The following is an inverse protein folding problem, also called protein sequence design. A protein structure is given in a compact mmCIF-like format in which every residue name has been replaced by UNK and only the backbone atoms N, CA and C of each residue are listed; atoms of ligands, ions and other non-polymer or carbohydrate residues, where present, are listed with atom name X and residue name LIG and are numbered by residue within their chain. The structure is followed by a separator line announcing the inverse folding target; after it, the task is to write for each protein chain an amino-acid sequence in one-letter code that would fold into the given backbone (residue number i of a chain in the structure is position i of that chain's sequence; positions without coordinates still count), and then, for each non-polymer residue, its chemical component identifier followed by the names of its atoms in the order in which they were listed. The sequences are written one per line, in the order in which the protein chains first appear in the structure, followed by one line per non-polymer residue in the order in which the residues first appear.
data_IF_849743477415
#
_entry.id   IF_849743477415
#
_cell.length_a   1.000
_cell.length_b   1.000
_cell.length_c   1.000
_cell.angle_alpha   90.00
_cell.angle_beta   90.00
_cell.angle_gamma   90.00
#
_symmetry.space_group_name_H-M   'P 1'
#
loop_
_entity.id
_entity.type
_entity.pdbx_description
1 polymer ?
#
# COMPACT_ATOMS: atom_id res chain seq x y z
N UNK A 1 -15.10 -35.33 -27.92
CA UNK A 1 -14.34 -35.40 -26.48
C UNK A 1 -13.80 -34.15 -26.01
N UNK A 2 -13.94 -33.49 -25.25
CA UNK A 2 -13.74 -32.13 -24.87
C UNK A 2 -12.98 -32.25 -23.46
N UNK A 3 -11.28 -32.36 -23.51
CA UNK A 3 -10.82 -31.97 -22.31
C UNK A 3 -10.59 -30.78 -21.89
N UNK A 4 -11.59 -30.76 -20.73
CA UNK A 4 -11.54 -29.72 -19.61
C UNK A 4 -10.40 -29.67 -19.04
N UNK A 5 -9.72 -28.52 -19.45
CA UNK A 5 -8.50 -28.31 -18.29
C UNK A 5 -9.03 -27.23 -17.44
N UNK A 6 -9.18 -28.45 -16.35
CA UNK A 6 -9.04 -27.39 -15.15
C UNK A 6 -7.85 -26.86 -14.81
N UNK A 7 -7.77 -25.29 -14.93
CA UNK A 7 -6.75 -24.78 -14.09
C UNK A 7 -6.91 -24.74 -12.68
N UNK A 8 -6.08 -25.68 -12.42
CA UNK A 8 -5.59 -25.20 -11.05
C UNK A 8 -4.99 -24.29 -10.50
N UNK A 9 -6.31 -23.28 -9.81
CA UNK A 9 -5.26 -22.03 -8.99
C UNK A 9 -4.47 -22.61 -8.19
N UNK A 10 -3.05 -22.59 -8.13
CA UNK A 10 -2.09 -22.88 -7.20
C UNK A 10 -2.52 -21.64 -5.85
N UNK A 11 -3.14 -22.17 -4.83
CA UNK A 11 -3.23 -21.46 -3.79
C UNK A 11 -1.97 -21.62 -2.79
N UNK A 12 -1.74 -19.85 -3.34
CA UNK A 12 -0.08 -19.50 -2.31
C UNK A 12 -0.36 -20.25 -0.62
N UNK A 13 0.22 -20.72 -0.32
CA UNK A 13 0.65 -21.06 1.21
C UNK A 13 0.62 -19.54 1.64
N UNK A 14 -0.88 -20.25 2.66
CA UNK A 14 -1.31 -18.93 3.52
C UNK A 14 0.28 -18.23 4.22
N UNK A 15 0.89 -17.47 4.30
CA UNK A 15 1.83 -16.26 5.34
C UNK A 15 1.55 -16.90 6.20
N UNK A 16 2.71 -17.07 7.20
CA UNK A 16 2.22 -16.92 8.44
C UNK A 16 2.79 -15.31 9.07
N UNK A 17 1.97 -15.10 10.09
CA UNK A 17 1.85 -13.79 10.50
C UNK A 17 3.48 -13.69 11.28
N UNK A 18 3.90 -12.37 10.89
CA UNK A 18 5.58 -12.09 11.81
C UNK A 18 4.84 -11.91 13.37
N UNK A 19 5.52 -12.27 13.92
CA UNK A 19 5.35 -12.59 15.62
C UNK A 19 6.08 -11.69 16.07
N UNK A 20 6.45 -11.17 16.71
CA UNK A 20 7.37 -9.94 17.12
C UNK A 20 7.63 -11.05 18.71
N UNK A 21 8.59 -11.17 19.02
CA UNK A 21 9.53 -12.12 19.95
C UNK A 21 8.59 -11.79 21.61
N UNK A 22 8.34 -10.49 21.58
CA UNK A 22 7.66 -10.30 23.00
C UNK A 22 6.45 -9.03 22.84
N UNK A 23 5.34 -9.30 23.77
CA UNK A 23 4.51 -8.16 23.53
C UNK A 23 5.19 -6.97 23.64
N UNK A 24 4.73 -5.56 23.63
CA UNK A 24 5.41 -4.56 23.53
C UNK A 24 3.93 -3.29 23.67
N UNK A 25 4.06 -2.13 24.36
CA UNK A 25 3.49 -1.06 24.41
C UNK A 25 3.93 -0.08 24.15
N UNK A 26 2.75 0.43 23.34
CA UNK A 26 3.16 2.13 22.88
C UNK A 26 2.59 2.99 24.18
N UNK A 27 3.50 3.84 23.92
CA UNK A 27 3.35 4.80 25.60
C UNK A 27 2.43 5.75 24.85
N UNK A 28 2.69 6.07 23.24
CA UNK A 28 1.36 7.48 22.68
C UNK A 28 0.94 6.71 21.74
N UNK A 29 -0.39 6.90 21.20
CA UNK A 29 -1.21 6.36 20.47
C UNK A 29 -0.79 7.22 19.02
N UNK A 30 0.97 7.43 18.75
CA UNK A 30 1.36 8.23 17.39
C UNK A 30 1.02 9.58 17.52
N UNK A 31 2.13 9.60 16.62
CA UNK A 31 1.91 11.31 16.44
C UNK A 31 0.69 11.93 15.63
N UNK A 32 -0.22 11.20 15.20
CA UNK A 32 -1.21 11.73 14.33
C UNK A 32 -2.62 11.45 15.62
N UNK A 33 -2.24 10.94 16.83
CA UNK A 33 -3.61 10.32 17.40
C UNK A 33 -4.75 9.28 16.93
N UNK A 34 -4.43 8.30 17.59
CA UNK A 34 -5.40 7.02 17.15
C UNK A 34 -6.32 7.19 18.54
N UNK A 35 -7.70 6.94 17.95
CA UNK A 35 -8.41 6.58 18.84
C UNK A 35 -9.08 5.19 18.62
N UNK A 36 -9.23 4.28 19.87
CA UNK A 36 -9.24 2.90 19.97
C UNK A 36 -10.35 2.97 19.33
N UNK A 37 -11.30 3.94 20.40
CA UNK A 37 -12.75 3.38 20.32
C UNK A 37 -13.42 3.75 18.77
N UNK A 38 -13.03 4.65 18.04
CA UNK A 38 -13.87 4.50 16.35
C UNK A 38 -12.81 3.70 15.43
N UNK A 39 -11.58 3.65 15.95
CA UNK A 39 -10.40 2.84 15.18
C UNK A 39 -10.08 3.82 13.96
N UNK A 40 -9.78 5.04 14.42
CA UNK A 40 -9.49 6.16 13.62
C UNK A 40 -8.30 7.62 14.23
N UNK A 41 -8.06 7.49 13.21
CA UNK A 41 -6.91 8.90 13.34
C UNK A 41 -7.53 9.91 13.68
N UNK A 42 -7.27 10.96 14.17
CA UNK A 42 -7.87 12.08 14.45
C UNK A 42 -8.30 12.83 13.20
N UNK A 43 -9.60 14.33 13.53
CA UNK A 43 -9.30 14.50 11.99
C UNK A 43 -10.05 14.08 10.85
N UNK A 44 -10.21 15.00 9.95
CA UNK A 44 -10.85 14.24 8.60
C UNK A 44 -10.52 13.52 7.82
N UNK A 45 -10.64 12.89 6.68
CA UNK A 45 -9.79 12.14 5.85
C UNK A 45 -8.50 12.76 5.00
N UNK A 46 -8.73 13.98 4.52
CA UNK A 46 -7.15 14.85 4.63
C UNK A 46 -6.33 15.05 5.94
N UNK A 47 -7.49 15.63 6.61
CA UNK A 47 -6.41 16.21 8.14
C UNK A 47 -5.36 14.44 8.33
N UNK A 48 -5.92 13.68 8.45
CA UNK A 48 -5.50 12.10 8.86
C UNK A 48 -4.44 11.68 7.41
N UNK A 49 -4.55 12.10 6.23
CA UNK A 49 -3.49 11.87 5.07
C UNK A 49 -2.30 12.37 5.62
N UNK A 50 -2.47 14.15 5.59
CA UNK A 50 -1.42 15.26 5.90
C UNK A 50 -0.68 14.38 6.68
N UNK A 51 -1.00 14.22 7.92
CA UNK A 51 -0.60 13.55 9.35
C UNK A 51 0.64 12.28 8.90
N UNK A 52 -0.58 10.98 8.22
CA UNK A 52 0.28 10.06 8.19
C UNK A 52 1.35 9.95 6.67
N UNK A 53 1.05 10.65 5.61
CA UNK A 53 1.83 11.26 4.89
C UNK A 53 3.19 11.49 5.15
N UNK A 54 3.47 11.94 6.06
CA UNK A 54 5.20 12.63 6.37
C UNK A 54 6.31 11.22 5.98
N UNK A 55 6.75 12.24 5.02
CA UNK A 55 7.62 11.94 4.70
C UNK A 55 9.21 11.76 5.89
N UNK A 56 10.03 10.87 5.62
CA UNK A 56 11.45 10.70 6.45
C UNK A 56 12.48 11.44 5.85
N UNK A 57 13.42 12.02 6.48
CA UNK A 57 14.38 13.17 6.36
C UNK A 57 15.40 11.82 5.88
N UNK A 58 16.83 12.37 5.72
CA UNK A 58 18.20 11.62 5.17
C UNK A 58 18.46 11.07 6.26
N UNK A 59 18.31 11.96 7.31
CA UNK A 59 18.54 11.12 8.89
C UNK A 59 17.55 10.50 9.46
N UNK A 60 16.47 9.85 8.81
CA UNK A 60 15.57 8.90 9.26
C UNK A 60 14.83 9.41 10.62
N UNK A 61 14.66 10.72 10.25
CA UNK A 61 13.84 11.61 11.16
C UNK A 61 12.32 11.86 10.34
N UNK A 62 11.21 11.61 11.06
CA UNK A 62 9.80 12.36 10.33
C UNK A 62 9.62 13.26 10.29
N UNK A 63 9.12 13.58 9.23
CA UNK A 63 8.75 15.44 8.70
C UNK A 63 8.01 15.96 9.37
N UNK A 64 7.76 17.19 9.00
CA UNK A 64 6.54 17.87 9.84
C UNK A 64 5.35 17.30 8.92
N UNK A 65 4.32 17.89 9.46
CA UNK A 65 2.86 17.21 8.82
C UNK A 65 2.77 18.18 7.22
N UNK A 66 2.33 16.97 6.50
CA UNK A 66 2.20 18.19 4.87
C UNK A 66 1.37 18.96 5.13
N UNK A 67 2.48 20.06 4.65
CA UNK A 67 1.23 21.44 4.26
C UNK A 67 -0.15 21.74 3.60
N UNK A 68 0.08 20.63 2.78
CA UNK A 68 -1.16 20.56 1.77
C UNK A 68 -1.08 19.59 0.91
N UNK A 69 -2.34 18.34 1.11
CA UNK A 69 -2.31 17.33 0.11
C UNK A 69 -2.20 17.69 -1.19
N UNK A 70 -1.86 16.84 -2.35
CA UNK A 70 -2.07 17.19 -3.90
C UNK A 70 -3.55 17.32 -4.22
N UNK A 71 -3.73 18.17 -5.15
CA UNK A 71 -5.30 18.26 -4.90
C UNK A 71 -5.94 17.33 -5.84
N UNK A 72 -5.80 16.04 -6.85
CA UNK A 72 -6.57 14.75 -7.09
C UNK A 72 -6.14 13.99 -5.34
N UNK A 73 -6.02 13.99 -4.59
CA UNK A 73 -5.80 12.43 -3.30
C UNK A 73 -6.89 13.56 -1.98
N UNK A 74 -6.58 15.09 -2.07
CA UNK A 74 -7.44 16.64 -1.58
C UNK A 74 -9.12 15.94 -1.56
N UNK A 75 -9.21 16.09 -2.73
CA UNK A 75 -10.98 15.70 -3.16
C UNK A 75 -11.07 14.56 -3.16
N UNK A 76 -10.37 13.19 -2.96
CA UNK A 76 -10.85 12.17 -2.58
C UNK A 76 -10.81 11.74 -1.39
N UNK A 77 -9.80 11.47 -0.58
CA UNK A 77 -9.30 10.39 0.85
C UNK A 77 -10.89 10.35 1.66
N UNK A 78 -10.66 9.85 2.41
CA UNK A 78 -11.57 9.36 3.18
C UNK A 78 -13.30 9.52 2.68
N UNK A 79 -13.67 10.16 1.51
CA UNK A 79 -14.98 10.34 1.04
C UNK A 79 -15.55 9.53 -0.28
N UNK A 80 -16.50 9.01 -0.91
CA UNK A 80 -17.01 8.42 -1.85
C UNK A 80 -17.19 9.14 -3.14
N UNK A 81 -16.90 10.56 -3.19
CA UNK A 81 -16.79 11.57 -4.45
C UNK A 81 -16.42 10.79 -5.50
N UNK A 82 -16.48 10.95 -6.72
CA UNK A 82 -16.11 10.03 -8.01
C UNK A 82 -15.68 8.78 -8.09
N UNK A 83 -15.66 8.28 -6.72
CA UNK A 83 -14.92 6.62 -6.73
C UNK A 83 -15.71 5.95 -7.74
N UNK A 84 -14.59 5.50 -8.74
CA UNK A 84 -15.52 4.60 -9.74
C UNK A 84 -16.19 3.70 -9.43
N UNK A 85 -16.97 2.74 -10.38
CA UNK A 85 -17.94 1.71 -10.46
C UNK A 85 -17.19 0.47 -10.47
N UNK A 86 -17.83 -0.56 -9.46
CA UNK A 86 -16.87 -1.81 -10.12
C UNK A 86 -17.05 -2.14 -11.52
N UNK A 87 -18.44 -1.76 -12.00
CA UNK A 87 -18.41 -2.46 -13.79
C UNK A 87 -17.51 -1.64 -14.55
N UNK A 88 -17.67 -0.47 -14.48
CA UNK A 88 -16.16 0.47 -14.73
C UNK A 88 -14.48 0.23 -14.45
N UNK A 89 -14.25 -0.39 -13.53
CA UNK A 89 -13.33 -0.50 -13.06
C UNK A 89 -12.86 -2.11 -13.78
N UNK A 90 -13.95 -3.52 -13.39
CA UNK A 90 -13.83 -4.26 -14.12
C UNK A 90 -13.66 -4.78 -15.70
N UNK A 91 -14.22 -3.72 -16.26
CA UNK A 91 -14.27 -3.54 -18.07
C UNK A 91 -12.62 -3.27 -17.93
N UNK A 92 -12.26 -2.05 -16.98
CA UNK A 92 -10.79 -1.41 -17.06
C UNK A 92 -10.01 -2.74 -17.65
N UNK A 93 -10.20 -3.11 -16.10
CA UNK A 93 -8.84 -4.39 -15.57
C UNK A 93 -8.94 -5.55 -16.75
N UNK A 94 -9.67 -5.84 -17.46
CA UNK A 94 -10.33 -6.88 -19.12
C UNK A 94 -9.26 -6.40 -19.95
N UNK A 95 -9.60 -5.18 -19.88
CA UNK A 95 -8.37 -4.56 -21.02
C UNK A 95 -7.13 -4.87 -21.00
N UNK A 96 -6.68 -4.22 -19.69
CA UNK A 96 -5.40 -4.58 -19.57
C UNK A 96 -4.35 -5.86 -18.89
N UNK A 97 -5.35 -7.38 -19.37
CA UNK A 97 -4.90 -8.42 -19.21
C UNK A 97 -5.07 -8.84 -17.45
N UNK A 98 -5.36 -8.06 -16.40
CA UNK A 98 -4.99 -7.83 -15.57
C UNK A 98 -6.53 -8.51 -14.78
N UNK A 99 -7.46 -9.12 -15.28
CA UNK A 99 -8.55 -9.80 -14.87
C UNK A 99 -8.47 -10.99 -13.59
N UNK A 100 -6.91 -11.95 -14.62
CA UNK A 100 -6.65 -12.91 -13.21
C UNK A 100 -5.85 -12.52 -12.17
N UNK A 101 -5.72 -11.08 -12.04
CA UNK A 101 -5.15 -11.03 -10.90
C UNK A 101 -5.92 -10.18 -10.09
N UNK A 102 -7.03 -9.48 -10.33
CA UNK A 102 -7.81 -8.16 -9.81
C UNK A 102 -9.57 -8.55 -10.02
N UNK A 103 -9.49 -9.03 -11.25
CA UNK A 103 -11.13 -8.62 -11.57
C UNK A 103 -12.19 -9.75 -10.83
N UNK A 104 -11.25 -10.68 -10.70
CA UNK A 104 -12.15 -12.09 -10.25
C UNK A 104 -12.38 -11.78 -8.36
N UNK A 105 -11.73 -10.96 -7.57
CA UNK A 105 -11.86 -10.05 -6.79
C UNK A 105 -12.12 -9.32 -6.72
N UNK A 106 -12.80 -8.13 -7.57
CA UNK A 106 -13.49 -7.04 -7.37
C UNK A 106 -15.04 -7.24 -6.83
N UNK A 107 -15.26 -8.11 -6.60
CA UNK A 107 -16.74 -8.20 -6.10
C UNK A 107 -16.63 -8.91 -4.27
N UNK A 108 -15.25 -9.24 -4.34
CA UNK A 108 -15.33 -9.84 -2.54
C UNK A 108 -15.07 -8.35 -1.70
N UNK A 109 -15.46 -8.79 -0.49
CA UNK A 109 -15.20 -7.70 0.55
C UNK A 109 -13.87 -6.92 0.69
N UNK A 110 -13.41 -6.03 1.29
CA UNK A 110 -12.66 -5.78 1.75
C UNK A 110 -11.97 -6.68 2.95
N UNK A 111 -11.04 -6.12 3.51
CA UNK A 111 -11.00 -6.64 5.25
C UNK A 111 -11.84 -6.17 6.14
N UNK A 112 -12.08 -6.39 7.65
CA UNK A 112 -12.23 -5.56 8.14
C UNK A 112 -11.64 -5.52 9.53
N UNK A 113 -11.66 -4.69 10.46
CA UNK A 113 -10.66 -4.83 11.55
C UNK A 113 -10.63 -6.17 12.45
N UNK A 114 -10.30 -6.35 13.73
CA UNK A 114 -10.35 -7.09 14.68
C UNK A 114 -11.33 -8.50 14.34
N UNK A 115 -9.74 -8.81 12.60
CA UNK A 115 -9.73 -10.22 12.73
C UNK A 115 -11.34 -10.94 11.51
N UNK A 116 -12.01 -9.58 10.82
CA UNK A 116 -13.20 -9.50 10.14
C UNK A 116 -14.15 -9.71 10.68
N UNK A 117 -14.57 -8.79 12.21
CA UNK A 117 -15.49 -8.64 13.03
C UNK A 117 -16.13 -8.40 11.81
N UNK A 118 -17.69 -8.71 11.78
CA UNK A 118 -18.80 -8.19 11.09
C UNK A 118 -19.21 -6.67 11.60
N UNK A 119 -19.24 -6.67 13.09
CA UNK A 119 -19.62 -5.23 13.67
C UNK A 119 -18.36 -4.37 13.50
N UNK A 120 -16.99 -4.34 13.24
CA UNK A 120 -15.88 -3.63 12.91
C UNK A 120 -15.73 -2.93 12.02
N UNK A 121 -15.34 -1.77 11.95
CA UNK A 121 -14.82 -1.08 10.73
C UNK A 121 -14.23 -2.00 9.60
N UNK A 122 -14.99 -1.56 8.22
CA UNK A 122 -13.76 -1.98 7.15
C UNK A 122 -12.69 -1.54 6.96
N UNK A 123 -11.33 -1.95 6.18
CA UNK A 123 -9.95 -1.53 5.96
C UNK A 123 -10.76 0.07 5.73
N UNK A 124 -9.81 1.06 6.19
CA UNK A 124 -9.36 2.56 6.05
C UNK A 124 -8.30 2.98 5.75
N UNK A 125 -7.53 2.45 5.71
CA UNK A 125 -5.70 2.53 5.61
C UNK A 125 -5.27 2.28 4.39
N UNK A 126 -4.38 2.81 3.96
CA UNK A 126 -3.99 2.19 2.44
C UNK A 126 -1.99 2.47 2.58
N UNK A 127 -1.64 1.41 3.44
CA UNK A 127 -0.48 1.45 3.74
C UNK A 127 0.91 1.12 2.84
N UNK A 128 1.63 2.42 2.57
CA UNK A 128 2.73 2.65 1.61
C UNK A 128 3.77 1.76 2.07
N UNK A 129 4.66 0.92 1.79
CA UNK A 129 6.26 0.43 2.30
C UNK A 129 7.00 0.28 1.05
N UNK A 130 8.22 0.37 1.90
CA UNK A 130 9.85 0.24 0.67
C UNK A 130 10.45 -1.16 1.39
N UNK A 131 10.84 -1.81 0.46
CA UNK A 131 11.61 -3.29 0.40
C UNK A 131 12.54 -3.03 1.33
N UNK A 132 13.12 -1.98 1.75
CA UNK A 132 14.54 -1.61 1.84
C UNK A 132 15.71 -2.01 1.01
N UNK A 133 15.25 -3.27 0.24
CA UNK A 133 15.86 -4.21 -0.24
C UNK A 133 16.58 -4.40 -1.69
N UNK A 134 17.21 -4.80 -2.50
CA UNK A 134 18.73 -5.08 -1.88
C UNK A 134 18.95 -3.88 -1.32
N UNK A 135 19.62 -3.94 -0.46
CA UNK A 135 20.67 -2.98 0.65
C UNK A 135 22.17 -3.20 -0.02
N UNK A 136 22.68 -1.94 -1.01
CA UNK A 136 23.75 -1.62 -1.62
C UNK A 136 25.12 -1.65 -0.72
N UNK A 137 24.48 -1.24 0.39
CA UNK A 137 25.51 -0.39 1.75
C UNK A 137 26.49 0.96 1.28
N UNK A 138 27.86 1.19 0.69
CA UNK A 138 28.67 1.74 -0.29
C UNK A 138 28.45 1.71 -1.53
N UNK A 139 28.14 0.86 -2.41
CA UNK A 139 28.58 0.33 -3.39
C UNK A 139 27.53 1.65 -4.51
N UNK A 140 27.54 1.92 -5.13
CA UNK A 140 26.99 2.74 -6.27
C UNK A 140 25.75 1.51 -6.56
N UNK A 141 24.51 2.18 -6.93
CA UNK A 141 23.47 1.24 -7.78
C UNK A 141 23.73 0.93 -8.85
N UNK A 142 23.45 -0.58 -9.31
CA UNK A 142 23.87 -0.42 -10.86
C UNK A 142 23.05 0.41 -11.51
N UNK A 143 23.10 -0.28 -12.82
CA UNK A 143 22.96 0.93 -14.19
C UNK A 143 21.34 0.61 -14.39
N UNK A 144 21.07 -0.87 -13.86
CA UNK A 144 20.04 -1.89 -14.01
C UNK A 144 19.25 -1.25 -12.87
N UNK A 145 19.42 -0.81 -12.03
CA UNK A 145 18.41 -0.88 -11.01
C UNK A 145 17.01 -0.87 -10.98
N UNK A 146 16.73 -0.50 -12.37
CA UNK A 146 15.25 0.53 -12.46
C UNK A 146 14.86 -0.57 -13.82
N UNK A 147 15.22 -1.57 -14.39
CA UNK A 147 15.41 -2.84 -15.13
C UNK A 147 14.46 -3.91 -14.09
N UNK A 148 13.12 -4.27 -14.60
CA UNK A 148 12.39 -5.35 -14.39
C UNK A 148 13.06 -6.53 -14.17
N UNK A 149 13.74 -6.73 -15.13
CA UNK A 149 14.41 -8.08 -15.27
C UNK A 149 15.66 -8.59 -14.76
N UNK A 150 16.20 -7.31 -14.22
CA UNK A 150 17.07 -7.19 -13.41
C UNK A 150 16.93 -7.97 -11.83
N UNK A 151 17.74 -9.31 -11.23
CA UNK A 151 17.73 -9.74 -9.71
C UNK A 151 17.22 -8.96 -8.69
N UNK A 152 17.46 -7.73 -9.11
CA UNK A 152 17.38 -6.75 -8.01
C UNK A 152 15.74 -6.47 -7.57
N UNK A 153 14.84 -6.67 -9.11
CA UNK A 153 13.13 -6.50 -9.26
C UNK A 153 12.60 -7.65 -8.85
N UNK A 154 13.13 -8.66 -8.36
CA UNK A 154 12.61 -10.42 -8.53
C UNK A 154 11.83 -10.00 -7.31
N UNK A 155 10.37 -10.65 -7.93
CA UNK A 155 9.31 -11.01 -6.90
C UNK A 155 9.46 -12.10 -5.61
N UNK A 156 10.44 -12.76 -6.65
CA UNK A 156 10.33 -14.41 -5.90
C UNK A 156 10.92 -14.19 -4.65
N UNK A 157 11.69 -13.33 -4.21
CA UNK A 157 12.50 -13.26 -3.05
C UNK A 157 10.87 -12.63 -2.00
N UNK A 158 9.50 -11.87 -2.16
CA UNK A 158 8.78 -11.91 -1.62
C UNK A 158 6.94 -12.61 -1.26
N UNK A 159 7.93 -14.17 -1.82
CA UNK A 159 6.99 -14.78 -1.62
C UNK A 159 6.91 -15.36 -0.18
N UNK A 160 5.54 -15.93 0.42
CA UNK A 160 4.99 -16.17 1.47
C UNK A 160 6.03 -17.74 2.21
N UNK A 161 7.35 -17.96 0.91
CA UNK A 161 7.57 -19.23 1.02
C UNK A 161 8.33 -20.09 2.27
N UNK A 162 8.45 -18.61 3.17
CA UNK A 162 9.70 -18.80 4.28
C UNK A 162 8.65 -18.94 5.80
N UNK A 163 7.53 -18.65 5.53
CA UNK A 163 6.55 -18.43 6.84
C UNK A 163 6.76 -17.18 7.37
N UNK A 164 7.48 -16.26 6.79
CA UNK A 164 7.82 -14.55 7.35
C UNK A 164 6.24 -13.72 6.67
N UNK A 165 5.83 -13.04 7.26
CA UNK A 165 4.50 -12.46 6.49
C UNK A 165 5.25 -10.98 5.87
N UNK A 166 4.56 -10.89 4.64
CA UNK A 166 4.49 -9.78 3.83
C UNK A 166 3.28 -9.11 3.48
N UNK A 167 3.68 -7.97 2.45
CA UNK A 167 2.54 -7.05 2.55
C UNK A 167 1.50 -8.11 1.85
N UNK A 168 0.33 -7.60 1.60
CA UNK A 168 -0.41 -7.97 0.70
C UNK A 168 -0.25 -7.92 -0.58
N UNK A 169 0.15 -7.14 -1.28
CA UNK A 169 0.69 -6.78 -2.30
C UNK A 169 2.25 -6.32 -2.44
N UNK A 170 3.36 -7.03 -3.58
CA UNK A 170 4.34 -6.26 -3.81
C UNK A 170 4.45 -5.62 -5.06
N UNK A 171 5.09 -4.54 -4.99
CA UNK A 171 5.48 -4.03 -6.67
C UNK A 171 6.70 -3.61 -7.06
N UNK A 172 7.16 -4.37 -7.83
CA UNK A 172 8.73 -4.16 -8.39
C UNK A 172 8.94 -2.58 -9.28
N UNK A 173 9.84 -2.86 -9.65
CA UNK A 173 10.34 -1.56 -10.17
C UNK A 173 9.85 -1.09 -12.09
N UNK A 174 9.48 -1.97 -12.29
CA UNK A 174 8.66 -2.36 -13.27
C UNK A 174 7.12 -2.15 -13.66
N UNK A 175 6.65 -2.18 -12.14
CA UNK A 175 5.36 -2.02 -12.21
C UNK A 175 4.30 -3.37 -11.95
N UNK A 176 5.35 -4.92 -12.41
CA UNK A 176 5.21 -6.40 -12.13
C UNK A 176 4.17 -6.25 -10.70
N UNK A 177 3.28 -6.93 -10.24
CA UNK A 177 2.84 -6.56 -8.78
C UNK A 177 3.16 -8.81 -8.39
N UNK A 178 3.07 -9.03 -7.37
CA UNK A 178 2.99 -10.48 -6.80
C UNK A 178 1.91 -10.11 -5.58
N UNK A 179 0.79 -10.28 -5.43
CA UNK A 179 -0.23 -10.93 -4.61
C UNK A 179 0.04 -12.12 -3.64
N UNK A 180 0.49 -11.98 -2.38
CA UNK A 180 0.57 -12.77 -1.31
C UNK A 180 -0.44 -12.93 -0.10
N UNK A 181 -1.60 -11.93 0.09
CA UNK A 181 -2.77 -11.90 0.44
C UNK A 181 -3.46 -11.39 -0.69
N UNK A 182 -4.95 -11.74 -0.41
CA UNK A 182 -6.25 -11.10 -1.22
C UNK A 182 -6.73 -10.14 0.11
N UNK A 183 -7.13 -8.85 -0.56
CA UNK A 183 -7.32 -7.66 0.05
C UNK A 183 -8.81 -8.06 1.01
N UNK A 184 -9.40 -9.11 1.23
CA UNK A 184 -10.28 -9.64 2.27
C UNK A 184 -9.41 -10.24 3.45
N UNK A 185 -8.13 -10.73 3.29
CA UNK A 185 -7.55 -11.11 4.80
C UNK A 185 -6.92 -10.11 5.66
N UNK A 186 -7.41 -10.31 6.64
CA UNK A 186 -7.01 -9.36 7.65
C UNK A 186 -6.02 -9.60 8.07
N UNK A 187 -4.39 -8.68 8.00
CA UNK A 187 -3.18 -9.24 7.80
C UNK A 187 -2.61 -7.56 8.63
N UNK A 188 -1.50 -7.48 9.44
CA UNK A 188 -0.55 -6.85 10.21
C UNK A 188 0.83 -6.97 9.56
N UNK A 189 1.35 -5.73 9.47
CA UNK A 189 2.50 -5.60 9.06
C UNK A 189 3.72 -4.41 9.61
N UNK A 190 2.92 -3.56 10.61
CA UNK A 190 3.11 -2.63 11.18
C UNK A 190 3.73 -3.03 13.04
N UNK A 191 4.57 -2.79 13.38
CA UNK A 191 4.97 -2.19 15.12
C UNK A 191 3.62 -1.86 15.84
N UNK A 192 2.96 -0.63 15.10
CA UNK A 192 1.66 -0.37 15.61
C UNK A 192 0.51 -1.21 15.63
N UNK A 193 0.09 -1.12 14.86
CA UNK A 193 -0.87 -2.66 14.84
C UNK A 193 -0.62 -3.86 15.57
N UNK A 194 0.47 -4.10 16.09
CA UNK A 194 1.18 -5.39 16.55
C UNK A 194 1.30 -4.79 18.09
N UNK A 195 1.04 -3.76 18.64
CA UNK A 195 1.00 -3.10 19.60
C UNK A 195 0.21 -4.12 20.69
N UNK A 196 0.68 -4.50 21.98
CA UNK A 196 -0.06 -5.10 22.65
C UNK A 196 -1.04 -3.80 23.68
N UNK A 197 -1.39 -2.84 23.24
CA UNK A 197 -2.40 -1.87 23.27
C UNK A 197 -3.44 -2.28 22.78
N UNK A 198 -3.62 -3.08 21.40
CA UNK A 198 -4.57 -2.95 20.94
C UNK A 198 -5.67 -4.49 20.60
N UNK A 199 -4.56 -5.27 21.64
CA UNK A 199 -5.48 -6.84 21.71
C UNK A 199 -5.57 -7.56 20.48
N UNK A 200 -4.85 -7.03 19.46
CA UNK A 200 -5.48 -7.27 17.68
C UNK A 200 -6.11 -6.91 17.65
N UNK A 201 -6.98 -6.04 17.91
CA UNK A 201 -7.64 -5.18 17.36
C UNK A 201 -7.87 -4.25 15.91
N UNK A 202 -6.59 -3.98 15.60
CA UNK A 202 -6.36 -3.31 14.05
C UNK A 202 -5.87 -4.40 13.35
N UNK A 203 -5.94 -5.96 13.51
CA UNK A 203 -6.26 -6.60 12.12
C UNK A 203 -7.19 -6.69 11.09
N UNK A 204 -6.43 -6.09 10.18
CA UNK A 204 -7.53 -6.27 8.75
C UNK A 204 -8.26 -4.73 8.85
N UNK A 205 -7.53 -3.87 9.62
CA UNK A 205 -8.09 -2.25 9.63
C UNK A 205 -7.19 -1.56 8.53
N UNK A 206 -6.06 -2.00 8.24
CA UNK A 206 -4.72 -1.25 7.05
C UNK A 206 -4.62 -2.53 6.03
N UNK A 207 -4.52 -1.84 5.06
CA UNK A 207 -4.29 -2.69 3.80
C UNK A 207 -2.65 -2.22 3.49
N UNK A 208 -1.85 -3.69 3.15
CA UNK A 208 -0.30 -3.17 2.67
C UNK A 208 0.10 -3.41 1.89
N UNK A 209 1.51 -2.37 1.01
CA UNK A 209 1.76 -2.77 -0.66
C UNK A 209 3.12 -2.10 -0.44
N UNK A 210 4.05 -3.15 -0.74
CA UNK A 210 5.28 -3.13 -0.55
C UNK A 210 5.58 -2.67 -1.86
N UNK A 211 7.16 -1.71 -2.18
CA UNK A 211 7.41 -1.00 -3.27
C UNK A 211 8.59 -1.69 -3.60
N UNK A 212 9.45 -2.50 -4.12
CA UNK A 212 10.70 -2.83 -4.12
C UNK A 212 11.29 -1.39 -4.70
N UNK A 213 12.06 -1.26 -3.65
CA UNK A 213 13.09 -0.13 -3.28
C UNK A 213 14.71 -0.71 -3.16
N UNK A 214 15.78 -0.48 -3.74
CA UNK A 214 16.75 -0.65 -3.71
C UNK A 214 17.25 0.43 -2.41
N UNK A 215 18.14 0.36 -1.60
CA UNK A 215 18.83 1.15 -0.76
C UNK A 215 20.43 0.90 -1.00
N UNK A 216 21.22 2.21 -0.26
CA UNK A 216 22.38 2.32 0.43
C UNK A 216 22.66 3.06 1.48
N UNK A 217 23.45 2.44 2.45
CA UNK A 217 23.08 3.14 3.72
C UNK A 217 24.51 3.57 4.27
N UNK A 218 25.26 4.58 4.70
CA UNK A 218 26.51 5.03 4.45
C UNK A 218 26.38 4.61 6.28
N UNK A 219 27.16 3.82 6.73
CA UNK A 219 27.50 3.17 8.16
C UNK A 219 28.01 3.93 9.19
N UNK A 220 28.13 4.89 9.10
CA UNK A 220 28.77 5.91 9.70
C UNK A 220 28.54 7.08 10.49
N UNK A 221 27.13 7.57 10.45
CA UNK A 221 25.95 8.27 10.97
C UNK A 221 25.76 7.44 12.51
N UNK A 222 24.63 8.00 13.12
CA UNK A 222 24.29 7.98 14.47
C UNK A 222 22.68 7.57 13.63
N UNK A 223 22.40 7.58 12.31
CA UNK A 223 21.38 7.28 11.94
C UNK A 223 21.76 6.76 10.41
N UNK A 224 21.67 5.44 9.72
CA UNK A 224 21.92 5.14 8.84
C UNK A 224 21.17 5.89 7.60
N UNK A 225 22.16 6.70 6.76
CA UNK A 225 22.27 7.77 5.72
C UNK A 225 21.45 6.85 4.73
N UNK A 226 20.51 6.64 5.01
CA UNK A 226 19.81 6.14 3.60
C UNK A 226 19.50 6.72 2.43
N UNK A 227 19.90 5.58 1.36
CA UNK A 227 19.98 6.87 0.07
C UNK A 227 19.24 5.48 -1.05
N UNK A 228 17.94 6.10 -1.48
CA UNK A 228 16.77 5.72 -2.92
C UNK A 228 17.58 5.89 -4.04
N UNK A 229 17.40 4.97 -4.90
CA UNK A 229 18.10 4.88 -6.53
C UNK A 229 17.57 6.45 -6.65
N UNK A 230 17.52 6.74 -8.33
CA UNK A 230 17.12 7.93 -8.81
C UNK A 230 16.33 7.44 -9.96
N UNK A 231 15.16 7.48 -10.72
CA UNK A 231 13.91 7.86 -9.01
C UNK A 231 14.12 6.78 -8.38
N UNK A 232 13.50 7.74 -6.93
CA UNK A 232 13.23 6.62 -6.09
C UNK A 232 12.13 5.54 -6.15
N UNK A 233 11.24 5.98 -6.89
CA UNK A 233 10.25 5.33 -7.46
C UNK A 233 9.88 5.15 -8.65
N UNK A 234 9.61 4.22 -9.92
CA UNK A 234 9.62 4.62 -10.97
C UNK A 234 7.93 4.82 -11.33
N UNK A 235 7.80 6.00 -12.65
CA UNK A 235 6.70 5.89 -12.71
C UNK A 235 5.34 4.61 -12.97
N UNK A 236 6.04 3.29 -13.24
CA UNK A 236 5.51 2.37 -13.37
C UNK A 236 5.32 1.84 -12.21
N UNK A 237 5.50 1.92 -11.21
CA UNK A 237 5.53 1.81 -9.73
C UNK A 237 4.34 2.36 -8.87
N UNK A 238 3.88 3.92 -9.34
CA UNK A 238 3.50 4.98 -9.34
C UNK A 238 1.86 4.35 -9.94
N UNK A 239 2.18 3.92 -11.89
CA UNK A 239 0.90 3.94 -12.05
C UNK A 239 -0.14 2.49 -11.56
N UNK A 240 0.91 1.42 -10.84
CA UNK A 240 0.34 0.36 -10.19
C UNK A 240 -0.05 0.16 -8.74
N UNK A 241 0.79 0.98 -8.17
CA UNK A 241 0.36 1.40 -6.53
C UNK A 241 -1.03 2.40 -6.82
N UNK A 242 -1.33 3.22 -8.08
CA UNK A 242 -2.39 3.81 -8.37
C UNK A 242 -3.63 3.30 -8.80
N UNK A 243 -3.72 2.27 -9.37
CA UNK A 243 -4.21 1.14 -9.89
C UNK A 243 -4.86 0.87 -8.92
N UNK A 244 -3.99 0.06 -8.17
CA UNK A 244 -4.39 -0.88 -6.55
C UNK A 244 -5.19 -0.01 -5.77
N UNK A 245 -4.72 1.05 -4.99
CA UNK A 245 -4.99 1.93 -4.64
C UNK A 245 -6.52 2.22 -4.98
N UNK A 246 -7.26 2.75 -6.35
CA UNK A 246 -8.60 2.56 -6.54
C UNK A 246 -9.35 1.82 -6.52
N UNK A 247 -8.46 0.14 -7.04
CA UNK A 247 -9.35 -0.84 -6.36
C UNK A 247 -9.86 -1.52 -5.19
N UNK A 248 -8.74 -0.78 -4.63
CA UNK A 248 -9.44 -0.96 -2.96
C UNK A 248 -9.99 -0.43 -2.24
N UNK A 249 -9.98 1.12 -2.73
CA UNK A 249 -11.12 2.10 -2.18
C UNK A 249 -12.70 1.66 -3.19
N UNK A 250 -12.48 0.99 -4.55
CA UNK A 250 -13.70 0.88 -5.24
C UNK A 250 -14.19 -0.02 -4.30
N UNK A 251 -13.32 -1.28 -3.44
CA UNK A 251 -14.25 -2.57 -2.63
C UNK A 251 -14.71 -1.74 -1.39
N UNK A 252 -14.04 -0.62 -0.98
CA UNK A 252 -13.95 -0.30 0.77
C UNK A 252 -15.61 0.78 0.57
N UNK A 253 -15.94 1.10 -0.78
CA UNK A 253 -16.91 1.67 -1.28
C UNK A 253 -16.86 3.41 -0.93
N UNK A 254 -15.29 3.90 -0.28
CA UNK A 254 -14.78 5.26 0.10
C UNK A 254 -13.15 5.18 0.08
N UNK A 255 -13.12 6.06 -0.58
CA UNK A 255 -11.45 6.43 -0.87
C UNK A 255 -10.67 6.05 0.52
N UNK A 256 -9.66 4.75 -0.02
CA UNK A 256 -8.64 4.88 1.40
C UNK A 256 -8.10 6.22 1.95
N UNK A 257 -7.57 6.35 2.76
CA UNK A 257 -6.71 7.00 3.80
C UNK A 257 -4.91 6.39 3.01
N UNK A 258 -3.98 6.82 2.23
CA UNK A 258 -3.15 7.09 1.96
C UNK A 258 -1.83 7.12 3.31
N UNK A 259 -1.33 5.71 3.59
CA UNK A 259 -0.49 5.83 4.94
C UNK A 259 0.79 5.47 4.86
N UNK A 260 2.16 5.87 5.25
CA UNK A 260 3.40 5.50 5.40
C UNK A 260 3.86 4.47 6.26
N UNK A 261 4.17 3.63 6.39
CA UNK A 261 4.17 2.80 7.86
C UNK A 261 5.64 3.81 8.71
N UNK A 262 6.16 4.57 8.15
CA UNK A 262 7.26 5.18 8.69
C UNK A 262 6.35 5.77 9.95
N UNK A 263 5.38 6.75 9.54
CA UNK A 263 4.00 7.21 10.13
C UNK A 263 3.55 6.58 11.23
N UNK A 264 3.08 5.65 11.01
CA UNK A 264 2.89 4.36 11.82
C UNK A 264 3.59 4.01 12.74
N UNK A 265 4.64 3.81 12.63
CA UNK A 265 6.28 3.55 13.61
C UNK A 265 6.25 4.21 14.16
N UNK A 266 5.92 5.58 14.10
CA UNK A 266 6.68 7.22 14.55
C UNK A 266 6.48 6.60 16.27
N UNK A 267 7.73 7.12 16.97
CA UNK A 267 7.91 6.84 18.45
C UNK A 267 8.03 5.52 18.76
N UNK A 268 7.81 4.56 18.22
CA UNK A 268 8.03 3.00 18.43
C UNK A 268 9.80 2.65 18.31
N UNK A 269 10.33 2.10 19.46
CA UNK A 269 11.76 1.56 19.20
C UNK A 269 11.76 0.58 17.87
N UNK A 270 12.88 1.39 17.24
CA UNK A 270 13.07 0.15 16.15
C UNK A 270 12.19 0.53 14.98
N UNK A 271 11.14 1.36 15.12
CA UNK A 271 10.20 1.85 14.16
C UNK A 271 10.77 1.83 12.50
N UNK A 272 9.64 1.77 11.94
CA UNK A 272 10.75 1.27 10.28
C UNK A 272 10.34 2.97 9.45
N UNK A 273 11.23 2.95 8.90
CA UNK A 273 11.54 4.72 8.34
C UNK A 273 10.97 4.39 6.17
N UNK A 274 10.34 3.88 6.28
CA UNK A 274 9.75 3.57 4.98
C UNK A 274 8.16 4.28 4.90
N UNK A 275 7.73 4.55 3.10
CA UNK A 275 8.85 4.36 1.92
C UNK A 275 9.93 5.73 2.16
N UNK A 276 10.79 5.41 1.44
CA UNK A 276 11.82 6.79 1.35
C UNK A 276 11.74 7.27 0.16
N UNK A 277 12.07 8.73 0.45
CA UNK A 277 11.72 9.91 -0.81
C UNK A 277 10.43 9.54 -1.70
N UNK A 278 9.47 8.73 -1.14
CA UNK A 278 8.28 8.93 -1.67
C UNK A 278 7.53 10.29 -2.28
N UNK A 279 7.29 10.71 -3.39
CA UNK A 279 6.27 11.73 -3.95
C UNK A 279 5.01 11.22 -3.90
N UNK A 280 4.52 12.18 -3.22
CA UNK A 280 2.65 11.82 -3.23
C UNK A 280 2.17 12.96 -4.27
N UNK A 281 2.74 13.55 -5.24
CA UNK A 281 2.21 14.32 -6.28
C UNK A 281 2.52 13.65 -7.33
N UNK A 282 3.16 12.60 -7.82
CA UNK A 282 3.16 11.35 -8.93
C UNK A 282 2.51 10.72 -8.50
N UNK A 283 2.34 10.25 -7.25
CA UNK A 283 1.02 9.72 -6.76
C UNK A 283 -0.28 9.91 -7.19
N UNK A 284 -0.50 10.97 -6.45
CA UNK A 284 -1.76 11.57 -6.89
C UNK A 284 -2.16 11.61 -8.28
N UNK A 285 -0.92 12.05 -9.36
CA UNK A 285 -1.06 12.55 -10.61
C UNK A 285 -1.36 10.78 -11.49
N UNK A 286 -0.89 10.06 -10.94
CA UNK A 286 -0.75 8.71 -11.13
C UNK A 286 -2.70 8.24 -11.14
N UNK A 287 -3.27 8.33 -9.93
CA UNK A 287 -3.97 7.92 -9.35
C UNK A 287 -5.69 8.77 -10.31
N UNK A 288 -5.12 10.28 -10.66
CA UNK A 288 -6.00 10.72 -11.37
C UNK A 288 -6.40 10.87 -13.21
N UNK A 289 -5.11 9.46 -13.68
CA UNK A 289 -4.86 9.38 -14.69
C UNK A 289 -5.22 8.02 -14.82
N UNK A 290 -5.42 7.02 -13.34
CA UNK A 290 -6.08 5.90 -13.78
C UNK A 290 -7.63 6.12 -13.20
N UNK A 291 -8.17 6.94 -12.72
CA UNK A 291 -9.33 7.23 -12.84
C UNK A 291 -9.95 7.89 -13.77
N UNK A 292 -9.41 8.99 -14.24
CA UNK A 292 -9.87 9.08 -15.97
C UNK A 292 -10.44 7.70 -16.81
N UNK A 293 -9.33 6.91 -16.99
CA UNK A 293 -9.19 6.05 -18.19
C UNK A 293 -10.52 4.96 -17.88
N UNK A 294 -11.43 5.11 -16.09
CA UNK A 294 -12.24 4.40 -15.58
C UNK A 294 -13.43 5.20 -15.89
N UNK A 295 -13.50 6.44 -16.56
CA UNK A 295 -14.68 7.59 -16.89
C UNK A 295 -14.99 6.71 -18.39
N UNK A 296 -16.33 6.64 -18.43
CA UNK A 296 -16.98 6.43 -19.95
C UNK A 296 -16.74 7.43 -21.04
N UNK A 297 -15.92 7.43 -22.05
CA UNK A 297 -15.92 7.70 -23.10
C UNK A 297 -16.74 8.75 -23.23
N UNK A 298 -16.62 10.22 -23.53
CA UNK A 298 -17.55 11.06 -24.11
C UNK A 298 -18.58 11.09 -25.02
N UNK A 299 -18.22 10.03 -26.05
CA UNK A 299 -19.20 9.52 -27.15
C UNK A 299 -20.31 8.62 -26.52
N UNK A 300 -20.14 7.81 -25.51
CA UNK A 300 -20.64 7.11 -24.37
C UNK A 300 -21.37 8.04 -23.77
N UNK A 301 -21.58 9.23 -22.79
CA UNK A 301 -21.99 10.03 -22.21
C UNK A 301 -22.78 10.72 -23.28
N UNK A 302 -22.60 11.02 -24.37
CA UNK A 302 -23.39 11.57 -25.56
C UNK A 302 -24.25 10.71 -25.58
N UNK A 303 -24.32 9.36 -25.57
CA UNK A 303 -25.23 8.49 -26.32
C UNK A 303 -26.27 8.15 -25.33
N UNK A 304 -26.10 8.15 -24.09
CA UNK A 304 -27.03 7.89 -23.03
C UNK A 304 -27.92 9.00 -22.87
N UNK A 305 -27.57 10.04 -23.29
CA UNK A 305 -28.28 11.84 -22.96
C UNK A 305 -29.45 12.06 -23.99
N UNK A 306 -29.61 10.72 -25.46
CA UNK A 306 -30.76 10.80 -25.92
C UNK A 306 -31.39 9.80 -26.04
#
# INVERSE_FOLDING_TARGET
MALSLSAQVAWSAQCKPHHFRAPYFIKTMGRCGFDQATMSYHGDGVEQARCLMRGMDETRNLGPQMAMMPAPLADRVGNEAGLPTREALSTYLSKLDLEWDFAQYLWLPISRANDNDPAAPMARYFVIHDTSDPNFGHRAFPEEVNNGYSKINSLSKFKCSDGWGKAHVVINRSGDMLLNHELEIPWRETKFEQAANFSGALKGLFLHVELIQPRRSFGHGRHNDAQSPNPAFTPAQYDRLALLYVIASVRSQHWLIPTYHAALDADIPNGHDDPLNFDPESFAESIEAAVKKLQPSDEVRAANRQ
#
